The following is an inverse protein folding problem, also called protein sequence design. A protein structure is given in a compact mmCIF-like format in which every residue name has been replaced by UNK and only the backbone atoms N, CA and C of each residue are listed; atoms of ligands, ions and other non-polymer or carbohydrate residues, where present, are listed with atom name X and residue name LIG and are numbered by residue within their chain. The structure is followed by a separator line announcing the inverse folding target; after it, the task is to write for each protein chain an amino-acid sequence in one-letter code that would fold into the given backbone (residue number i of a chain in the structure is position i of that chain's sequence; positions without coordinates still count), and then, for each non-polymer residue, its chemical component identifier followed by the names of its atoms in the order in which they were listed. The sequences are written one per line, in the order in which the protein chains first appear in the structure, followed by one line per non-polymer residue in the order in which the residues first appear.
data_IF_515368200151
#
_entry.id   IF_515368200151
#
_cell.length_a   1.000
_cell.length_b   1.000
_cell.length_c   1.000
_cell.angle_alpha   90.00
_cell.angle_beta   90.00
_cell.angle_gamma   90.00
#
_symmetry.space_group_name_H-M   'P 1'
#
loop_
_entity.id
_entity.type
_entity.pdbx_description
1 polymer ?
#
# COMPACT_ATOMS: atom_id res chain seq x y z
N UNK A 1 13.49 -4.87 -2.58
CA UNK A 1 12.54 -3.92 -3.27
C UNK A 1 11.16 -5.11 -2.76
N UNK A 2 10.26 -4.02 -2.65
CA UNK A 2 8.97 -4.99 -2.29
C UNK A 2 8.11 -4.52 -3.45
N UNK A 3 7.40 -5.42 -3.47
CA UNK A 3 6.08 -6.17 -4.92
C UNK A 3 5.06 -5.37 -4.03
N UNK A 4 4.16 -5.04 -4.40
CA UNK A 4 2.58 -4.82 -4.68
C UNK A 4 1.82 -5.01 -5.41
N UNK A 5 0.97 -5.83 -4.84
CA UNK A 5 -0.67 -6.46 -5.64
C UNK A 5 -1.68 -5.99 -4.81
N UNK A 6 -3.16 -5.82 -5.71
CA UNK A 6 -4.15 -6.05 -5.69
C UNK A 6 -4.51 -7.70 -4.91
N UNK A 7 -4.57 -7.89 -3.84
CA UNK A 7 -4.99 -8.90 -2.99
C UNK A 7 -6.36 -9.95 -3.71
N UNK A 8 -7.62 -9.12 -3.62
CA UNK A 8 -8.26 -10.20 -4.58
C UNK A 8 -7.91 -10.58 -6.05
N UNK A 9 -7.49 -10.06 -7.03
CA UNK A 9 -7.02 -10.74 -8.29
C UNK A 9 -5.70 -10.98 -8.58
N UNK A 10 -4.82 -11.02 -7.36
CA UNK A 10 -3.17 -10.70 -7.90
C UNK A 10 -2.59 -9.82 -8.65
N UNK A 11 -2.92 -8.39 -9.27
CA UNK A 11 -2.91 -7.53 -10.10
C UNK A 11 -2.09 -7.15 -9.63
N UNK A 12 -0.32 -6.95 -10.51
CA UNK A 12 0.81 -6.06 -9.85
C UNK A 12 0.56 -4.95 -10.26
N UNK A 13 0.85 -4.42 -9.19
CA UNK A 13 0.55 -2.66 -9.29
C UNK A 13 1.85 -1.74 -9.52
N UNK A 14 3.08 -3.06 -8.59
CA UNK A 14 4.34 -1.79 -8.92
C UNK A 14 5.49 -2.32 -8.01
N UNK A 15 6.64 -1.94 -7.60
CA UNK A 15 7.65 -2.15 -6.77
C UNK A 15 7.80 -0.36 -5.80
N UNK A 16 8.04 -0.61 -4.64
CA UNK A 16 8.61 0.25 -3.79
C UNK A 16 9.91 -0.09 -2.70
N UNK A 17 10.16 0.87 -2.42
CA UNK A 17 11.80 0.37 -1.57
C UNK A 17 11.06 0.74 0.13
N UNK A 18 12.33 -0.68 0.61
CA UNK A 18 12.00 -0.41 2.26
C UNK A 18 11.24 0.58 2.56
N UNK A 19 11.93 1.40 2.45
CA UNK A 19 11.10 2.74 3.46
C UNK A 19 9.82 3.06 2.99
N UNK A 20 8.89 2.56 1.60
CA UNK A 20 7.97 2.97 1.64
C UNK A 20 7.23 1.70 2.44
N UNK A 21 7.76 0.68 2.49
CA UNK A 21 6.89 -0.20 3.02
C UNK A 21 6.77 0.09 4.84
N UNK A 22 7.76 0.60 5.14
CA UNK A 22 8.09 0.91 6.88
C UNK A 22 6.97 2.14 6.96
N UNK A 23 6.56 2.88 5.77
CA UNK A 23 5.44 4.23 5.93
C UNK A 23 4.11 3.51 6.46
N UNK A 24 3.89 2.29 5.60
CA UNK A 24 2.75 1.38 5.27
C UNK A 24 2.59 0.56 6.79
N UNK A 25 3.95 0.23 7.46
CA UNK A 25 3.67 -0.87 8.95
C UNK A 25 3.67 0.34 9.74
N UNK A 26 3.80 1.13 9.71
CA UNK A 26 4.14 2.83 10.86
C UNK A 26 2.69 3.35 10.88
N UNK A 27 1.92 3.21 9.63
CA UNK A 27 1.03 4.31 9.72
C UNK A 27 -0.52 2.96 9.35
N UNK A 28 -0.35 1.94 9.41
CA UNK A 28 -1.88 1.25 9.02
C UNK A 28 -1.63 -0.25 10.41
N UNK A 29 -2.87 -0.21 10.88
CA UNK A 29 -3.30 -1.38 11.72
C UNK A 29 -2.63 -2.62 10.94
N UNK A 30 -1.71 -3.50 11.67
CA UNK A 30 -1.65 -5.23 11.54
C UNK A 30 -2.56 -5.83 12.50
N UNK A 31 -3.69 -6.43 12.03
CA UNK A 31 -4.04 -7.11 12.61
C UNK A 31 -3.21 -8.83 13.79
N UNK A 32 -2.23 -9.17 12.59
CA UNK A 32 -1.41 -9.89 12.90
C UNK A 32 -0.32 -9.51 12.44
N UNK A 33 1.15 -9.74 12.92
CA UNK A 33 2.36 -9.54 13.15
C UNK A 33 2.78 -10.28 11.58
N UNK A 34 2.00 -11.07 10.89
CA UNK A 34 1.87 -11.71 9.84
C UNK A 34 1.71 -11.65 8.55
N UNK A 35 0.70 -10.91 8.88
CA UNK A 35 -0.35 -10.02 7.78
C UNK A 35 0.48 -9.26 6.62
N UNK A 36 0.69 -9.16 5.61
CA UNK A 36 1.31 -8.61 4.43
C UNK A 36 0.14 -7.56 3.45
N UNK A 37 -1.21 -7.41 3.89
CA UNK A 37 -1.90 -6.69 3.43
C UNK A 37 -2.67 -5.50 3.93
N UNK A 38 -3.13 -4.49 3.76
CA UNK A 38 -3.63 -3.10 4.14
C UNK A 38 -4.91 -3.18 3.21
N UNK A 39 -5.45 -2.20 4.05
CA UNK A 39 -7.10 -1.79 3.26
C UNK A 39 -6.71 -0.29 2.81
N UNK A 40 -6.74 -0.30 1.57
CA UNK A 40 -6.55 1.39 1.00
C UNK A 40 -7.60 2.21 0.76
N UNK A 41 -7.95 3.41 1.34
CA UNK A 41 -9.10 3.77 0.01
C UNK A 41 -8.53 5.55 0.00
N UNK A 42 -8.86 6.63 -0.34
CA UNK A 42 -8.22 7.97 -0.64
C UNK A 42 -7.99 8.80 0.79
N UNK A 43 -8.75 8.43 1.77
CA UNK A 43 -8.31 8.91 3.63
C UNK A 43 -6.89 8.41 3.51
N UNK A 44 -6.69 7.13 3.81
CA UNK A 44 -5.43 6.39 3.85
C UNK A 44 -4.21 6.84 3.18
N UNK A 45 -4.53 7.26 1.82
CA UNK A 45 -3.84 7.58 0.60
C UNK A 45 -3.13 9.10 1.10
N UNK A 46 -3.59 9.98 1.76
CA UNK A 46 -3.87 11.23 1.81
C UNK A 46 -3.00 11.63 3.68
N UNK A 47 -3.38 10.53 4.18
CA UNK A 47 -2.72 9.98 5.26
C UNK A 47 -1.31 9.55 5.06
N UNK A 48 -1.19 8.80 4.15
CA UNK A 48 0.49 8.15 3.93
C UNK A 48 1.25 9.05 3.48
N UNK A 49 0.92 10.19 2.60
CA UNK A 49 1.54 11.49 1.68
C UNK A 49 2.09 13.02 3.13
N UNK A 50 1.37 12.38 3.89
CA UNK A 50 1.84 13.57 5.03
C UNK A 50 2.63 13.06 5.88
N UNK A 51 3.08 11.69 6.07
CA UNK A 51 3.67 10.53 7.26
C UNK A 51 4.83 9.94 6.85
N UNK A 52 5.02 10.60 5.08
CA UNK A 52 6.61 10.51 4.46
C UNK A 52 6.39 9.25 3.51
N UNK A 53 5.23 8.87 3.19
CA UNK A 53 5.02 7.96 2.33
C UNK A 53 5.56 8.97 0.47
N UNK A 54 6.39 7.60 -0.16
CA UNK A 54 6.97 8.75 -1.67
C UNK A 54 5.64 8.67 -2.35
N UNK A 55 6.59 10.02 -3.49
CA UNK A 55 5.47 10.57 -4.24
C UNK A 55 5.45 8.80 -5.47
N UNK A 56 5.95 7.85 -5.34
CA UNK A 56 5.97 6.74 -6.11
C UNK A 56 4.84 5.91 -5.79
N UNK A 57 5.23 5.53 -4.28
CA UNK A 57 3.85 4.77 -3.74
C UNK A 57 2.64 5.82 -3.66
N UNK A 58 2.23 6.46 -3.34
CA UNK A 58 1.49 7.68 -3.67
C UNK A 58 0.40 7.37 -4.96
N UNK A 59 1.26 7.49 -5.70
CA UNK A 59 0.44 7.27 -7.46
C UNK A 59 0.54 5.90 -7.77
N UNK A 60 1.03 4.93 -6.74
CA UNK A 60 0.39 3.77 -7.13
C UNK A 60 -0.70 3.06 -6.40
N UNK A 61 -1.34 3.95 -5.37
CA UNK A 61 -2.00 3.50 -4.54
C UNK A 61 -3.16 4.02 -5.24
N UNK A 62 -3.49 5.53 -5.11
CA UNK A 62 -4.22 6.04 -6.54
C UNK A 62 -4.53 5.56 -7.39
N UNK A 63 -3.75 5.09 -8.00
CA UNK A 63 -3.85 3.96 -9.72
C UNK A 63 -4.37 2.89 -9.01
N UNK A 64 -4.64 2.24 -8.38
CA UNK A 64 -4.77 1.13 -7.25
C UNK A 64 -6.29 0.99 -6.91
N UNK A 65 -6.58 2.52 -6.25
CA UNK A 65 -7.89 2.41 -5.59
C UNK A 65 -8.94 3.06 -6.83
N UNK A 66 -8.73 4.01 -7.55
CA UNK A 66 -8.94 4.46 -9.07
C UNK A 66 -10.64 5.09 -8.50
N UNK A 67 -11.56 4.65 -8.59
CA UNK A 67 -12.66 4.95 -8.57
C UNK A 67 -13.48 4.28 -7.92
N UNK A 68 -12.93 3.37 -7.40
CA UNK A 68 -13.81 2.44 -5.41
C UNK A 68 -13.57 3.28 -4.48
N UNK A 69 -14.13 2.86 -3.99
CA UNK A 69 -13.99 3.44 -1.48
C UNK A 69 -12.71 2.83 -1.61
N UNK A 70 -12.62 1.99 -1.66
CA UNK A 70 -10.82 1.48 -1.67
C UNK A 70 -10.54 -0.05 -2.13
N UNK A 71 -9.51 -0.77 -1.71
CA UNK A 71 -8.77 -1.85 -2.26
C UNK A 71 -7.83 -2.52 -1.30
N UNK A 72 -8.15 -4.06 -1.25
CA UNK A 72 -6.67 -4.61 -0.66
C UNK A 72 -5.71 -4.86 -1.45
N UNK A 73 -4.72 -4.25 -0.92
CA UNK A 73 -3.18 -4.43 -1.64
C UNK A 73 -2.17 -5.50 -0.52
N UNK A 74 -2.23 -5.87 -1.51
CA UNK A 74 -0.70 -7.17 -0.64
C UNK A 74 1.01 -6.54 -0.92
N UNK A 75 1.76 -7.01 -0.06
CA UNK A 75 3.22 -6.82 -0.04
C UNK A 75 4.43 -7.98 -0.36
N UNK A 76 4.68 -7.74 -1.27
CA UNK A 76 5.80 -9.53 -1.07
C UNK A 76 7.39 -8.74 -0.90
N UNK A 77 8.64 -9.37 -0.44
CA UNK A 77 9.64 -9.58 -0.46
C UNK A 77 10.31 -10.75 -1.02
N UNK A 78 11.23 -9.62 -2.19
CA UNK A 78 12.11 -10.43 -3.72
C UNK A 78 13.30 -10.72 -2.65
#
# INVERSE_FOLDING_TARGET
MISLTLKDTGTYLGTVEERDLQVLIDQLEEEHKADTDYFICLDTIDMLAENGGSSHLISLLQQAVGESDGVEIAWTKG
#
